data_IF_892576485269
#
_entry.id   IF_892576485269
#
_cell.length_a   1.000
_cell.length_b   1.000
_cell.length_c   1.000
_cell.angle_alpha   90.00
_cell.angle_beta   90.00
_cell.angle_gamma   90.00
#
_symmetry.space_group_name_H-M   'P 1'
#
loop_
_entity.id
_entity.type
_entity.pdbx_description
1 polymer ?
#
# COMPACT_ATOMS: atom_id res chain seq x y z
N UNK A 1 -0.39 -16.43 -10.13
CA UNK A 1 0.47 -15.49 -9.38
C UNK A 1 0.67 -16.44 -8.42
N UNK A 2 2.38 -16.39 -7.84
CA UNK A 2 2.44 -16.82 -6.78
C UNK A 2 2.24 -16.00 -5.33
N UNK A 3 1.81 -16.69 -3.97
CA UNK A 3 1.85 -15.72 -3.09
C UNK A 3 2.56 -14.26 -2.98
N UNK A 4 4.13 -14.83 -3.13
CA UNK A 4 5.43 -13.14 -3.49
C UNK A 4 4.99 -12.42 -4.60
N UNK A 5 4.48 -12.94 -5.91
CA UNK A 5 4.00 -12.08 -6.48
C UNK A 5 2.77 -11.39 -6.31
N UNK A 6 1.73 -11.58 -5.40
CA UNK A 6 0.53 -11.31 -5.18
C UNK A 6 0.74 -10.11 -4.01
N UNK A 7 1.71 -10.35 -3.26
CA UNK A 7 2.26 -9.95 -2.17
C UNK A 7 2.98 -8.54 -2.36
N UNK A 8 3.66 -8.39 -3.71
CA UNK A 8 4.27 -7.82 -4.09
C UNK A 8 3.33 -6.39 -4.75
N UNK A 9 2.30 -7.06 -5.41
CA UNK A 9 1.28 -6.28 -5.86
C UNK A 9 0.49 -5.28 -5.01
N UNK A 10 0.20 -6.07 -3.43
CA UNK A 10 -0.38 -5.51 -2.34
C UNK A 10 0.77 -4.22 -2.04
N UNK A 11 1.40 -4.56 -1.72
CA UNK A 11 2.87 -3.43 -1.59
C UNK A 11 2.60 -2.22 -2.59
N UNK A 12 2.68 -2.38 -3.64
CA UNK A 12 2.41 -1.95 -4.51
C UNK A 12 1.13 -0.94 -4.83
N UNK A 13 0.18 -1.79 -4.67
CA UNK A 13 -1.13 -1.07 -4.65
C UNK A 13 -1.76 -0.11 -3.37
N UNK A 14 -0.91 -0.82 -2.28
CA UNK A 14 -1.00 0.42 -0.72
C UNK A 14 -0.02 2.09 -0.76
N UNK A 15 1.09 1.43 -1.94
CA UNK A 15 1.93 2.48 -1.76
C UNK A 15 1.35 3.43 -3.12
N UNK A 16 0.71 3.62 -3.75
CA UNK A 16 0.17 3.99 -4.92
C UNK A 16 -1.02 5.16 -4.21
N UNK A 17 -1.62 4.05 -3.45
CA UNK A 17 -2.81 4.57 -2.60
C UNK A 17 -2.50 5.99 -2.04
N UNK A 18 -0.94 5.68 -1.16
CA UNK A 18 -0.93 6.50 -0.27
C UNK A 18 -0.27 7.82 -1.25
N UNK A 19 0.37 7.55 -2.29
CA UNK A 19 1.19 8.56 -2.75
C UNK A 19 -0.38 9.36 -3.41
N UNK A 20 -1.41 8.59 -3.62
CA UNK A 20 -2.66 9.50 -4.90
C UNK A 20 -3.43 10.04 -3.33
N UNK A 21 -3.53 9.68 -1.83
CA UNK A 21 -4.07 10.26 -0.66
C UNK A 21 -3.58 11.46 -0.34
N UNK A 22 -2.17 11.63 -0.71
CA UNK A 22 -1.30 12.89 -0.18
C UNK A 22 -1.86 13.87 -1.06
N UNK A 23 -1.88 13.51 -2.60
CA UNK A 23 -2.80 14.43 -3.31
C UNK A 23 -4.13 14.93 -3.55
N UNK A 24 -5.04 13.92 -2.64
CA UNK A 24 -6.72 14.74 -2.38
C UNK A 24 -6.65 15.76 -1.58
N UNK A 25 -6.90 16.62 -1.90
CA UNK A 25 -7.26 17.69 -1.35
C UNK A 25 -8.62 17.34 -0.32
N UNK A 26 -8.52 18.51 0.48
CA UNK A 26 -10.02 18.72 1.51
C UNK A 26 -11.29 19.13 0.50
N UNK A 27 -12.24 18.95 0.70
CA UNK A 27 -13.04 19.06 -0.36
C UNK A 27 -13.34 20.56 -0.17
N UNK A 28 -13.88 21.30 -0.96
CA UNK A 28 -13.58 22.56 -1.30
C UNK A 28 -12.04 23.63 -1.68
N UNK A 29 -11.02 22.85 -1.64
CA UNK A 29 -9.82 23.48 -1.67
C UNK A 29 -9.62 22.56 -2.99
N UNK A 30 -9.17 23.14 -4.06
CA UNK A 30 -8.79 22.60 -5.70
C UNK A 30 -7.42 22.18 -5.60
N UNK A 31 -7.08 21.29 -4.46
CA UNK A 31 -5.86 20.66 -5.15
C UNK A 31 -5.80 19.76 -6.36
N UNK A 32 -4.97 20.10 -7.19
CA UNK A 32 -4.71 19.00 -8.40
C UNK A 32 -4.70 16.99 -8.04
N UNK A 33 -4.96 16.77 -7.94
CA UNK A 33 -5.17 15.26 -7.67
C UNK A 33 -4.01 14.23 -8.82
N UNK A 34 -3.03 13.69 -8.37
CA UNK A 34 -2.24 13.54 -9.39
C UNK A 34 -3.29 11.66 -9.83
N UNK A 35 -3.48 12.08 -10.72
CA UNK A 35 -3.96 11.55 -12.20
C UNK A 35 -3.60 10.65 -13.01
N UNK A 36 -1.98 10.43 -12.50
CA UNK A 36 -1.57 9.51 -13.33
C UNK A 36 -0.98 8.29 -12.15
N UNK A 37 -0.71 8.67 -11.15
CA UNK A 37 -1.32 7.72 -9.90
C UNK A 37 -2.40 6.92 -9.49
N UNK A 38 -3.38 7.91 -9.97
CA UNK A 38 -4.43 6.95 -9.68
C UNK A 38 -5.14 6.29 -11.36
N UNK A 39 -4.40 6.51 -12.22
CA UNK A 39 -4.41 5.83 -13.61
C UNK A 39 -3.63 4.37 -13.05
N UNK A 40 -2.23 4.70 -12.56
CA UNK A 40 -2.05 3.46 -12.25
C UNK A 40 -2.54 2.46 -11.38
N UNK A 41 -3.38 3.09 -10.29
CA UNK A 41 -4.15 2.37 -9.08
C UNK A 41 -5.17 1.97 -9.80
N UNK A 42 -5.87 1.91 -10.99
CA UNK A 42 -7.12 1.68 -11.58
C UNK A 42 -6.46 0.63 -12.53
N UNK A 43 -5.70 0.37 -12.93
CA UNK A 43 -5.03 -0.77 -13.97
C UNK A 43 -4.86 -1.69 -13.29
N UNK A 44 -4.46 -1.86 -11.26
CA UNK A 44 -4.40 -2.97 -10.82
C UNK A 44 -6.01 -3.11 -10.32
N UNK A 45 -6.66 -2.84 -10.54
CA UNK A 45 -8.07 -2.73 -9.92
C UNK A 45 -9.41 -3.33 -11.22
N UNK A 46 -10.69 -3.75 -10.75
CA UNK A 46 -11.41 -4.48 -11.38
C UNK A 46 -12.10 -2.95 -12.77
N UNK A 47 -11.53 -1.82 -12.54
CA UNK A 47 -12.20 -0.79 -13.09
C UNK A 47 -11.78 -1.01 -14.88
N UNK A 48 -12.84 -0.69 -15.88
CA UNK A 48 -11.61 -0.84 -17.03
C UNK A 48 -12.45 0.93 -17.82
N UNK A 49 -10.79 1.18 -18.13
CA UNK A 49 -11.06 2.42 -19.17
C UNK A 49 -11.63 2.76 -20.51
N UNK A 50 -12.84 3.47 -19.76
CA UNK A 50 -13.75 4.33 -20.70
C UNK A 50 -13.73 5.77 -21.30
N UNK A 51 -13.34 6.32 -22.66
CA UNK A 51 -13.30 7.64 -23.02
C UNK A 51 -14.64 7.73 -23.83
N UNK A 52 -15.32 8.90 -22.86
CA UNK A 52 -16.71 9.46 -23.19
C UNK A 52 -16.63 10.82 -23.70
N UNK A 53 -16.71 11.37 -24.91
CA UNK A 53 -16.92 12.71 -24.64
C UNK A 53 -15.34 13.46 -24.15
N UNK A 54 -15.66 14.18 -23.84
CA UNK A 54 -14.40 14.79 -22.66
C UNK A 54 -14.20 14.39 -21.30
N UNK A 55 -14.72 13.04 -21.03
CA UNK A 55 -14.21 12.46 -19.81
C UNK A 55 -13.86 11.24 -19.83
N UNK A 56 -12.49 10.55 -18.97
CA UNK A 56 -12.02 9.87 -18.93
C UNK A 56 -12.58 8.65 -17.46
N UNK A 57 -13.21 8.38 -18.09
CA UNK A 57 -14.01 6.85 -17.05
C UNK A 57 -13.50 5.87 -16.67
N UNK A 58 -14.01 5.46 -15.40
CA UNK A 58 -13.51 3.93 -15.20
C UNK A 58 -14.87 3.51 -14.94
N UNK A 59 -14.72 2.10 -15.34
CA UNK A 59 -16.15 1.42 -15.28
C UNK A 59 -16.29 0.30 -15.30
N UNK A 60 -16.97 -0.28 -13.71
CA UNK A 60 -16.93 -1.81 -12.80
C UNK A 60 -18.32 -1.91 -13.57
N UNK A 61 -18.90 -2.71 -14.10
CA UNK A 61 -19.60 -3.41 -14.52
C UNK A 61 -20.09 -4.67 -13.36
N UNK A 62 -21.51 -4.51 -12.54
CA UNK A 62 -22.50 -5.12 -11.72
C UNK A 62 -23.39 -6.17 -12.38
N UNK A 63 -24.31 -6.04 -12.62
CA UNK A 63 -25.50 -6.56 -13.47
C UNK A 63 -25.98 -6.19 -14.92
N UNK A 64 -27.42 -6.27 -15.18
CA UNK A 64 -28.01 -5.96 -16.34
C UNK A 64 -28.24 -4.00 -16.33
N UNK A 65 -27.14 -3.44 -16.89
CA UNK A 65 -27.20 -2.24 -17.35
C UNK A 65 -27.05 -1.23 -16.20
N UNK A 66 -26.45 -1.87 -15.07
CA UNK A 66 -25.85 -1.39 -13.61
C UNK A 66 -24.26 -1.23 -13.80
N UNK A 67 -22.83 -0.14 -13.66
CA UNK A 67 -22.12 -0.52 -13.08
C UNK A 67 -21.73 0.45 -12.11
N UNK A 68 -20.87 0.50 -11.54
CA UNK A 68 -19.50 1.65 -10.68
C UNK A 68 -19.13 2.47 -12.10
N UNK A 69 -18.76 3.61 -11.65
CA UNK A 69 -18.71 4.63 -12.60
C UNK A 69 -17.81 5.69 -11.80
N UNK A 70 -16.08 5.75 -12.11
CA UNK A 70 -15.47 6.64 -11.72
C UNK A 70 -15.29 7.86 -12.69
N UNK A 71 -15.30 8.85 -12.27
CA UNK A 71 -14.82 9.59 -13.39
C UNK A 71 -12.91 10.43 -13.08
N UNK A 72 -12.26 10.17 -13.52
CA UNK A 72 -10.71 10.70 -13.56
C UNK A 72 -10.83 12.34 -13.56
N UNK A 73 -11.55 12.79 -12.31
CA UNK A 73 -11.32 14.56 -12.55
C UNK A 73 -10.90 14.75 -10.99
N UNK A 74 -10.97 15.88 -10.68
CA UNK A 74 -9.74 16.52 -9.08
C UNK A 74 -11.04 16.29 -7.79
N UNK A 75 -12.19 15.50 -8.26
CA UNK A 75 -12.89 15.74 -7.15
C UNK A 75 -13.08 14.10 -6.93
N UNK A 76 -12.59 13.13 -8.01
CA UNK A 76 -13.08 11.83 -8.14
C UNK A 76 -14.44 11.64 -7.58
N UNK A 77 -15.05 11.50 -8.16
CA UNK A 77 -16.22 11.23 -8.30
C UNK A 77 -16.61 9.83 -8.45
N UNK A 78 -17.44 8.73 -7.61
CA UNK A 78 -17.54 7.66 -7.46
C UNK A 78 -19.29 7.40 -7.96
N UNK A 79 -20.13 6.77 -8.94
CA UNK A 79 -21.39 6.95 -9.04
C UNK A 79 -21.68 5.06 -8.88
N UNK A 80 -22.78 4.58 -8.30
CA UNK A 80 -23.19 3.43 -8.24
C UNK A 80 -24.39 3.06 -8.46
N UNK A 81 -24.56 2.00 -9.43
CA UNK A 81 -26.13 1.18 -9.51
C UNK A 81 -26.64 2.47 -10.59
N UNK A 82 -25.67 3.13 -11.83
CA UNK A 82 -25.70 3.81 -12.71
C UNK A 82 -25.48 2.98 -14.21
N UNK A 83 -25.32 4.08 -15.44
CA UNK A 83 -24.91 3.61 -16.64
C UNK A 83 -24.10 4.26 -16.93
N UNK A 84 -22.60 4.54 -17.93
CA UNK A 84 -22.01 5.25 -18.68
C UNK A 84 -23.07 6.77 -19.23
N UNK A 85 -24.03 6.16 -19.84
CA UNK A 85 -24.45 7.22 -20.84
C UNK A 85 -25.95 8.10 -19.51
N UNK A 86 -25.59 7.77 -18.15
CA UNK A 86 -26.25 8.92 -17.29
C UNK A 86 -25.64 9.01 -16.69
N UNK A 87 -24.10 8.64 -16.69
CA UNK A 87 -22.99 9.33 -16.21
C UNK A 87 -22.68 10.56 -17.03
N UNK A 88 -22.74 10.55 -18.04
CA UNK A 88 -21.88 11.05 -19.57
C UNK A 88 -23.18 12.11 -19.58
N UNK A 89 -24.31 11.92 -19.47
CA UNK A 89 -25.18 13.15 -19.64
C UNK A 89 -24.95 13.71 -18.26
N UNK A 90 -25.03 13.19 -17.25
CA UNK A 90 -25.02 14.29 -16.19
C UNK A 90 -23.46 15.44 -16.34
N UNK A 91 -22.32 14.75 -16.50
CA UNK A 91 -20.92 15.54 -16.41
C UNK A 91 -20.72 16.28 -17.77
N UNK A 92 -21.03 15.31 -18.84
CA UNK A 92 -20.85 16.54 -20.33
C UNK A 92 -22.11 16.41 -21.05
N UNK A 93 -23.02 17.23 -20.68
CA UNK A 93 -24.07 17.04 -21.33
C UNK A 93 -23.82 17.72 -22.77
N UNK A 94 -24.39 17.27 -23.59
CA UNK A 94 -24.97 18.03 -24.88
C UNK A 94 -25.82 19.12 -25.39
N UNK A 95 -26.00 20.02 -26.27
CA UNK A 95 -27.05 20.91 -26.39
C UNK A 95 -28.29 20.92 -26.33
N UNK A 96 -28.87 19.45 -27.35
CA UNK A 96 -29.73 18.61 -27.32
C UNK A 96 -30.14 17.93 -26.09
N UNK A 97 -29.25 17.63 -25.61
CA UNK A 97 -29.91 17.26 -23.89
C UNK A 97 -30.29 17.84 -23.24
N UNK A 98 -29.47 19.67 -22.59
CA UNK A 98 -29.92 20.65 -22.25
C UNK A 98 -31.09 21.20 -22.16
N UNK A 99 -31.89 20.84 -23.34
CA UNK A 99 -33.26 21.10 -23.35
C UNK A 99 -34.34 20.62 -23.06
N UNK A 100 -34.22 19.79 -22.48
CA UNK A 100 -35.53 18.76 -21.64
C UNK A 100 -35.27 18.74 -20.36
N UNK A 101 -36.46 19.52 -19.38
CA UNK A 101 -36.24 19.71 -18.15
C UNK A 101 -35.76 18.75 -17.17
N UNK A 102 -36.56 17.19 -17.86
CA UNK A 102 -36.20 15.92 -17.17
C UNK A 102 -34.59 15.78 -17.16
N UNK A 103 -33.67 15.88 -18.11
CA UNK A 103 -32.30 16.29 -18.48
C UNK A 103 -31.82 17.32 -17.35
N UNK A 104 -32.16 18.43 -17.21
CA UNK A 104 -31.91 19.55 -16.33
C UNK A 104 -31.66 19.08 -15.18
N UNK A 105 -32.82 18.37 -14.86
CA UNK A 105 -33.02 17.73 -12.91
C UNK A 105 -31.99 16.99 -12.91
N UNK A 106 -31.40 15.93 -14.02
CA UNK A 106 -30.51 15.06 -13.59
C UNK A 106 -29.20 15.86 -13.71
N UNK A 107 -28.45 16.73 -14.34
CA UNK A 107 -27.56 17.24 -15.03
C UNK A 107 -27.44 17.90 -13.44
N UNK A 108 -28.27 18.84 -12.72
CA UNK A 108 -28.38 19.68 -11.85
C UNK A 108 -28.34 19.49 -10.24
N UNK A 109 -28.37 17.57 -10.40
CA UNK A 109 -28.88 16.88 -9.17
C UNK A 109 -28.31 15.61 -9.62
N UNK A 110 -27.28 15.16 -8.96
CA UNK A 110 -26.41 13.66 -8.83
C UNK A 110 -26.26 13.19 -7.77
N UNK A 111 -27.04 13.40 -6.54
CA UNK A 111 -27.10 12.77 -5.32
C UNK A 111 -27.81 11.48 -5.48
N UNK A 112 -28.44 10.98 -6.24
CA UNK A 112 -29.09 9.91 -6.28
C UNK A 112 -28.52 8.67 -6.84
N UNK A 113 -26.66 9.17 -7.90
CA UNK A 113 -26.20 7.88 -7.68
C UNK A 113 -24.91 8.08 -7.41
N UNK A 114 -24.59 9.28 -6.73
CA UNK A 114 -23.80 9.87 -6.54
C UNK A 114 -22.71 8.68 -5.10
N UNK A 115 -21.78 8.10 -5.47
CA UNK A 115 -21.75 7.06 -4.11
C UNK A 115 -21.02 7.47 -2.91
N UNK A 116 -19.87 7.87 -3.68
CA UNK A 116 -18.61 8.57 -2.99
C UNK A 116 -17.75 9.71 -3.59
N UNK A 117 -17.01 10.43 -3.13
CA UNK A 117 -16.41 11.05 -3.57
C UNK A 117 -14.74 10.90 -3.18
N UNK A 118 -13.35 11.73 -3.47
CA UNK A 118 -12.18 11.64 -3.16
C UNK A 118 -11.75 10.55 -2.52
N UNK A 119 -11.05 10.94 -1.26
CA UNK A 119 -10.64 9.70 -0.34
C UNK A 119 -11.27 8.84 0.22
N UNK A 120 -12.29 9.03 0.43
CA UNK A 120 -13.78 7.52 0.05
C UNK A 120 -13.63 6.67 -1.29
N UNK A 121 -13.63 7.57 -2.02
CA UNK A 121 -14.15 6.65 -3.34
C UNK A 121 -12.00 5.95 -3.57
N UNK A 122 -11.40 6.73 -3.56
CA UNK A 122 -9.75 6.03 -3.77
C UNK A 122 -9.75 4.66 -2.25
N UNK A 123 -9.82 4.69 -1.53
CA UNK A 123 -9.90 3.91 -0.82
C UNK A 123 -10.68 2.42 -1.42
N UNK A 124 -11.68 3.10 -1.66
CA UNK A 124 -13.44 2.36 -2.52
C UNK A 124 -12.25 1.25 -3.71
N UNK A 125 -11.64 1.98 -4.50
CA UNK A 125 -10.66 1.76 -5.68
C UNK A 125 -8.88 0.60 -5.17
N UNK A 126 -8.86 1.44 -3.89
CA UNK A 126 -7.74 0.52 -3.38
C UNK A 126 -8.56 -0.87 -2.94
N UNK A 127 -9.41 -0.98 -2.04
CA UNK A 127 -10.25 -2.16 -1.43
C UNK A 127 -10.63 -3.42 -2.37
N UNK A 128 -11.03 -2.64 -3.64
CA UNK A 128 -11.14 -3.17 -4.94
C UNK A 128 -9.97 -4.26 -5.80
N UNK A 129 -8.90 -3.63 -5.71
CA UNK A 129 -7.77 -3.60 -6.23
C UNK A 129 -7.14 -4.95 -5.54
N UNK A 130 -7.02 -4.60 -4.01
CA UNK A 130 -6.64 -5.67 -2.67
C UNK A 130 -7.76 -7.27 -2.96
N UNK A 131 -9.07 -7.08 -3.63
CA UNK A 131 -9.94 -8.01 -3.39
C UNK A 131 -9.06 -9.15 -4.07
N UNK A 132 -8.53 -8.68 -5.63
CA UNK A 132 -7.92 -9.32 -6.44
C UNK A 132 -6.96 -10.41 -6.50
N UNK A 133 -6.19 -9.97 -4.84
CA UNK A 133 -4.94 -10.85 -4.88
C UNK A 133 -5.55 -12.06 -3.57
N UNK A 134 -4.44 -13.13 -3.92
CA UNK A 134 -4.63 -14.20 -3.21
C UNK A 134 -3.59 -14.27 -2.25
N UNK A 135 -3.52 -14.00 -1.26
CA UNK A 135 -2.22 -13.50 0.08
C UNK A 135 -2.49 -14.43 1.10
N UNK A 136 -3.21 -15.58 0.56
CA UNK A 136 -2.86 -16.95 1.59
C UNK A 136 -1.76 -17.56 1.28
N UNK A 137 -0.92 -17.99 2.38
CA UNK A 137 0.44 -18.47 1.85
C UNK A 137 0.76 -20.16 3.19
N UNK A 138 1.28 -20.85 2.32
CA UNK A 138 1.75 -21.81 3.12
C UNK A 138 2.97 -21.87 4.19
N UNK A 139 3.90 -23.12 4.70
CA UNK A 139 5.17 -22.94 4.77
C UNK A 139 5.87 -22.90 3.82
N UNK A 140 5.55 -23.11 2.63
CA UNK A 140 6.68 -23.56 1.95
C UNK A 140 7.13 -22.30 1.02
N UNK A 141 5.72 -20.97 0.86
CA UNK A 141 6.25 -20.23 0.47
C UNK A 141 7.03 -19.25 1.29
N UNK A 142 7.18 -19.66 2.65
CA UNK A 142 7.80 -18.73 3.40
C UNK A 142 8.71 -18.91 3.14
N UNK A 143 9.43 -20.57 3.10
CA UNK A 143 10.83 -21.38 3.31
C UNK A 143 11.38 -20.58 2.30
N UNK A 144 10.55 -20.60 0.53
CA UNK A 144 10.93 -20.49 -0.77
C UNK A 144 11.28 -18.90 -0.40
N UNK A 145 10.47 -18.12 -0.34
CA UNK A 145 11.13 -16.49 0.14
C UNK A 145 12.35 -16.13 1.16
N UNK A 146 12.70 -17.12 2.56
CA UNK A 146 13.72 -16.60 2.90
C UNK A 146 14.85 -17.37 2.76
N UNK A 147 15.17 -18.18 1.47
CA UNK A 147 15.79 -19.24 0.68
C UNK A 147 16.28 -17.98 -0.32
N UNK A 148 15.44 -17.55 -1.28
CA UNK A 148 15.85 -16.25 -2.49
C UNK A 148 16.42 -15.29 -1.52
N UNK A 149 15.88 -14.99 -0.27
CA UNK A 149 16.27 -13.54 0.28
C UNK A 149 18.12 -13.90 0.88
N UNK A 150 18.42 -15.31 1.01
CA UNK A 150 19.67 -15.81 1.54
C UNK A 150 20.68 -15.90 0.11
N UNK A 151 19.69 -16.16 -0.86
CA UNK A 151 20.37 -16.29 -2.51
C UNK A 151 20.96 -14.84 -2.68
N UNK A 152 20.14 -13.66 -2.66
CA UNK A 152 19.95 -12.42 -2.70
C UNK A 152 21.49 -11.86 -2.32
N UNK A 153 21.22 -12.05 -1.00
CA UNK A 153 22.42 -11.84 0.19
C UNK A 153 23.88 -12.61 -0.32
N UNK A 154 24.12 -13.67 -0.70
CA UNK A 154 25.17 -14.42 -0.80
C UNK A 154 25.76 -13.82 -2.10
N UNK A 155 25.14 -13.59 -3.03
CA UNK A 155 25.30 -12.80 -4.69
C UNK A 155 25.42 -11.44 -4.52
N UNK A 156 25.40 -10.50 -3.23
CA UNK A 156 25.40 -9.16 -2.95
C UNK A 156 24.62 -8.12 -3.55
N UNK A 157 23.08 -8.69 -4.33
CA UNK A 157 22.39 -8.21 -4.71
C UNK A 157 21.23 -7.22 -3.76
N UNK A 158 21.47 -6.13 -3.40
CA UNK A 158 21.00 -5.15 -2.40
C UNK A 158 19.23 -5.38 -2.72
N UNK A 159 19.13 -5.38 -4.37
CA UNK A 159 17.79 -4.80 -4.60
C UNK A 159 16.90 -6.44 -4.67
N UNK A 160 17.41 -7.21 -4.38
CA UNK A 160 16.91 -8.74 -4.10
C UNK A 160 16.74 -8.97 -2.57
N UNK A 161 18.01 -8.66 -1.62
CA UNK A 161 17.80 -8.52 -0.38
C UNK A 161 16.58 -7.80 0.43
N UNK A 162 16.77 -6.10 -0.11
CA UNK A 162 15.35 -5.35 0.51
C UNK A 162 14.09 -5.37 -0.22
N UNK A 163 13.49 -6.17 -1.70
CA UNK A 163 12.38 -6.68 -1.74
C UNK A 163 12.35 -7.94 -1.07
N UNK A 164 12.94 -8.82 -0.35
CA UNK A 164 12.62 -9.98 0.24
C UNK A 164 12.57 -9.29 1.88
N UNK A 165 13.03 -8.51 2.34
CA UNK A 165 12.76 -7.64 3.57
C UNK A 165 11.86 -6.87 3.31
N UNK A 166 11.37 -6.18 2.64
CA UNK A 166 10.42 -5.58 2.43
C UNK A 166 9.06 -6.36 2.56
N UNK A 167 9.02 -7.32 2.23
CA UNK A 167 8.35 -8.55 2.06
C UNK A 167 7.83 -9.15 3.16
N UNK A 168 8.75 -9.50 4.02
CA UNK A 168 8.81 -10.17 5.49
C UNK A 168 8.03 -9.01 6.16
N UNK A 169 8.51 -7.91 5.53
CA UNK A 169 7.81 -6.65 6.88
C UNK A 169 6.67 -6.12 6.49
N UNK A 170 6.31 -6.16 5.51
CA UNK A 170 4.94 -6.57 5.01
C UNK A 170 3.71 -7.95 5.55
N UNK A 171 4.62 -8.67 6.07
CA UNK A 171 3.63 -9.75 6.36
C UNK A 171 3.49 -9.67 7.96
N UNK A 172 4.92 -8.90 8.35
CA UNK A 172 4.97 -8.96 10.05
C UNK A 172 4.10 -7.42 10.29
N UNK A 173 3.98 -6.73 9.43
CA UNK A 173 3.35 -5.72 9.85
C UNK A 173 4.85 -4.80 10.75
N UNK A 174 5.69 -4.64 10.10
CA UNK A 174 7.18 -3.96 10.34
C UNK A 174 7.17 -2.55 9.56
N UNK A 175 7.33 -1.68 10.25
CA UNK A 175 7.30 -0.25 9.97
C UNK A 175 8.50 -0.06 9.71
N UNK A 176 8.96 1.15 8.57
CA UNK A 176 10.42 1.95 8.57
C UNK A 176 10.60 2.69 9.72
N UNK A 177 12.16 2.18 10.38
CA UNK A 177 12.69 3.26 11.78
C UNK A 177 11.86 4.60 11.40
N UNK A 178 11.65 5.09 12.94
CA UNK A 178 11.44 6.18 12.79
C UNK A 178 12.62 7.58 13.10
N UNK A 179 12.65 8.29 12.32
CA UNK A 179 13.83 9.16 12.20
C UNK A 179 15.07 9.20 13.63
N UNK A 180 14.47 9.23 14.85
CA UNK A 180 14.91 9.58 15.78
C UNK A 180 16.12 7.82 16.39
N UNK A 181 15.66 6.91 15.45
CA UNK A 181 16.61 5.92 15.64
C UNK A 181 17.41 5.37 14.58
N UNK A 182 17.10 6.16 13.40
CA UNK A 182 17.87 6.03 12.18
C UNK A 182 19.52 5.61 12.46
N UNK A 183 19.77 5.04 11.91
CA UNK A 183 21.32 5.17 11.27
C UNK A 183 21.97 5.22 10.17
N UNK A 184 22.56 5.78 9.75
CA UNK A 184 23.71 6.14 8.50
C UNK A 184 23.84 5.02 7.42
N UNK A 185 23.37 5.07 6.30
CA UNK A 185 23.39 3.72 5.37
C UNK A 185 22.56 2.89 5.72
N UNK A 186 22.25 2.50 6.64
CA UNK A 186 21.09 1.55 7.33
C UNK A 186 19.54 1.50 6.84
N UNK A 187 18.97 1.00 6.11
CA UNK A 187 17.53 0.44 6.19
C UNK A 187 17.02 -0.40 7.37
N UNK A 188 16.14 0.19 8.30
CA UNK A 188 15.72 -0.41 9.18
C UNK A 188 14.49 -0.79 9.48
N UNK A 189 13.86 -2.12 10.01
CA UNK A 189 12.81 -2.09 10.38
C UNK A 189 12.35 -2.30 11.32
N UNK A 190 10.99 -2.21 11.83
CA UNK A 190 10.42 -3.29 12.94
C UNK A 190 8.83 -2.46 13.58
N UNK A 191 8.54 -3.21 14.69
CA UNK A 191 7.29 -2.94 15.17
C UNK A 191 7.12 -1.30 15.96
N UNK A 192 6.36 -0.53 15.59
CA UNK A 192 6.75 0.72 16.57
C UNK A 192 5.33 0.03 18.03
N UNK A 193 5.15 0.36 19.06
CA UNK A 193 4.86 0.21 20.20
C UNK A 193 4.52 1.51 20.58
N UNK A 194 3.26 2.22 21.13
CA UNK A 194 3.42 3.22 21.39
C UNK A 194 2.29 2.52 22.80
N UNK A 195 2.84 2.64 24.17
CA UNK A 195 1.93 3.16 25.15
C UNK A 195 2.00 4.59 26.15
N UNK A 196 0.93 5.27 25.83
CA UNK A 196 0.86 6.46 26.59
C UNK A 196 2.29 7.26 25.99
N UNK A 197 3.13 7.55 26.88
CA UNK A 197 4.03 8.25 26.48
C UNK A 197 5.30 7.55 26.14
N UNK A 198 5.30 6.04 25.77
CA UNK A 198 6.35 5.50 26.26
C UNK A 198 6.36 5.21 24.94
N UNK A 199 7.38 4.97 23.85
CA UNK A 199 7.64 4.43 22.14
C UNK A 199 8.35 3.41 22.82
N UNK A 200 8.55 2.08 22.18
CA UNK A 200 9.60 1.24 21.73
C UNK A 200 9.46 0.59 20.46
N UNK A 201 10.74 0.45 19.82
CA UNK A 201 10.99 -0.02 18.13
C UNK A 201 11.49 -1.76 18.62
N UNK A 202 10.93 -2.64 17.86
CA UNK A 202 11.86 -3.81 17.53
C UNK A 202 10.45 -4.79 17.76
N UNK A 203 11.12 -6.14 17.38
CA UNK A 203 12.61 -6.65 16.83
C UNK A 203 12.64 -5.44 15.65
N UNK A 204 13.81 -5.51 15.55
CA UNK A 204 15.03 -4.31 14.52
C UNK A 204 15.34 -5.18 13.69
N UNK A 205 15.02 -5.33 12.43
CA UNK A 205 16.00 -6.04 11.47
C UNK A 205 16.78 -4.76 10.73
N UNK A 206 18.42 -5.12 10.65
CA UNK A 206 18.99 -3.59 10.19
C UNK A 206 19.74 -4.21 8.69
N UNK A 207 19.67 -3.59 7.73
CA UNK A 207 20.46 -4.03 6.49
C UNK A 207 21.09 -2.71 5.80
N UNK A 208 22.90 -2.80 5.58
CA UNK A 208 23.09 -1.78 4.86
C UNK A 208 23.90 -2.49 3.16
N UNK A 209 23.12 -1.89 2.49
CA UNK A 209 23.55 -1.92 1.55
C UNK A 209 24.79 -1.64 0.65
N UNK A 210 25.23 -0.66 1.35
CA UNK A 210 27.50 -0.26 0.99
C UNK A 210 28.16 -1.24 1.51
N UNK A 211 27.51 -1.74 2.75
CA UNK A 211 28.93 -3.30 3.49
C UNK A 211 28.20 -4.57 3.48
N UNK A 212 26.99 -4.84 2.59
CA UNK A 212 26.51 -6.05 2.46
C UNK A 212 26.01 -6.44 3.80
N UNK A 213 25.66 -5.88 5.11
CA UNK A 213 25.69 -6.54 6.45
C UNK A 213 24.22 -6.56 7.21
N UNK A 214 24.10 -7.47 7.42
CA UNK A 214 22.44 -8.09 7.63
C UNK A 214 22.50 -8.35 9.51
N UNK A 215 21.80 -7.09 10.29
CA UNK A 215 21.71 -8.13 11.58
C UNK A 215 20.37 -7.43 12.00
N UNK A 216 20.40 -8.54 12.88
CA UNK A 216 18.56 -8.49 14.17
C UNK A 216 19.30 -8.15 15.24
N UNK A 217 18.46 -7.19 16.31
CA UNK A 217 18.40 -6.77 17.51
C UNK A 217 16.78 -7.37 17.87
N UNK A 218 16.66 -8.79 18.31
CA UNK A 218 15.56 -9.27 18.90
C UNK A 218 14.42 -8.56 20.28
N UNK A 219 15.61 -7.63 21.32
CA UNK A 219 14.35 -6.92 22.00
C UNK A 219 14.02 -5.71 21.35
N UNK A 220 13.17 -5.05 21.98
CA UNK A 220 12.34 -4.09 22.29
C UNK A 220 13.52 -2.88 22.58
N UNK A 221 13.34 -1.48 21.91
CA UNK A 221 13.91 -0.63 21.97
C UNK A 221 13.44 0.37 22.51
N UNK A 222 13.69 0.74 23.89
CA UNK A 222 12.81 2.32 24.05
C UNK A 222 13.04 3.55 23.09
N UNK A 223 12.56 4.03 21.96
CA UNK A 223 13.16 5.28 21.31
C UNK A 223 12.68 6.59 22.31
N UNK A 224 12.45 6.64 24.01
CA UNK A 224 11.84 7.22 24.42
C UNK A 224 13.53 7.67 25.38
N UNK A 225 13.92 6.47 25.97
CA UNK A 225 15.31 6.33 26.68
C UNK A 225 16.55 6.64 25.94
N UNK A 226 17.13 7.62 25.86
CA UNK A 226 18.73 7.10 25.31
C UNK A 226 19.68 6.48 25.30
N UNK A 227 19.88 5.72 26.70
CA UNK A 227 20.55 4.67 27.01
C UNK A 227 20.02 3.30 26.28
N UNK A 228 18.76 3.21 25.95
CA UNK A 228 18.50 2.09 25.34
C UNK A 228 18.47 2.30 23.88
N UNK A 229 18.50 3.40 23.44
CA UNK A 229 18.75 3.98 22.05
C UNK A 229 20.34 4.03 21.41
N UNK A 230 21.28 3.80 22.31
CA UNK A 230 22.51 3.51 21.98
C UNK A 230 23.28 2.41 21.55
N UNK A 231 22.13 0.49 21.96
CA UNK A 231 22.02 -0.66 21.24
C UNK A 231 22.39 -0.18 20.14
N UNK A 232 21.26 0.17 19.21
CA UNK A 232 21.08 0.28 17.36
C UNK A 232 21.88 0.66 16.68
N UNK A 233 22.81 1.73 17.36
CA UNK A 233 24.14 2.54 16.82
C UNK A 233 25.38 1.50 16.93
N UNK A 234 25.26 0.93 18.50
CA UNK A 234 26.03 0.27 18.76
C UNK A 234 26.40 -1.15 17.86
N UNK A 235 25.29 -1.75 17.63
CA UNK A 235 25.33 -2.70 17.06
C UNK A 235 25.07 -2.39 15.23
N UNK A 236 24.67 -1.11 14.99
CA UNK A 236 24.74 -0.68 13.54
C UNK A 236 26.61 -0.57 12.82
N UNK A 237 27.28 -0.12 14.40
CA UNK A 237 29.13 0.59 13.77
C UNK A 237 29.81 -1.17 14.26
N UNK A 238 29.00 -1.78 14.84
CA UNK A 238 29.97 -3.43 15.04
C UNK A 238 30.38 -3.12 16.82
N UNK A 239 30.18 -2.16 17.45
CA UNK A 239 30.69 -2.02 18.97
C UNK A 239 29.70 -2.93 19.89
N UNK A 240 28.75 -3.86 19.65
CA UNK A 240 27.62 -4.42 20.54
C UNK A 240 27.33 -5.60 19.54
N UNK A 241 27.43 -6.98 19.99
CA UNK A 241 27.38 -8.08 19.26
C UNK A 241 25.61 -8.18 18.75
N UNK A 242 25.31 -8.06 17.48
CA UNK A 242 23.83 -8.34 17.41
C UNK A 242 23.10 -9.43 17.32
N UNK A 243 21.58 -9.91 18.25
CA UNK A 243 21.11 -11.31 18.66
C UNK A 243 21.03 -12.34 17.55
N UNK A 244 21.56 -11.93 15.68
CA UNK A 244 21.39 -13.01 14.79
C UNK A 244 22.29 -11.72 13.85
N UNK A 245 22.75 -12.44 12.54
CA UNK A 245 23.89 -11.75 11.63
C UNK A 245 23.19 -12.76 9.85
N UNK A 246 23.08 -12.43 8.74
CA UNK A 246 22.72 -12.54 7.93
C UNK A 246 21.84 -14.11 7.85
N UNK A 247 22.03 -15.55 8.01
CA UNK A 247 21.21 -16.63 7.35
C UNK A 247 20.60 -16.55 9.02
N UNK A 248 21.01 -16.40 10.33
CA UNK A 248 20.08 -16.04 11.62
C UNK A 248 19.32 -15.27 11.10
N UNK A 249 19.08 -13.98 10.61
CA UNK A 249 17.98 -13.11 10.49
C UNK A 249 17.06 -13.73 9.29
N UNK A 250 17.04 -14.11 8.31
CA UNK A 250 15.82 -14.87 7.47
C UNK A 250 16.05 -16.22 8.10
N UNK A 251 16.33 -16.96 9.23
CA UNK A 251 15.82 -17.58 9.64
C UNK A 251 14.67 -17.34 11.41
N UNK A 252 14.96 -16.28 11.74
CA UNK A 252 14.30 -15.49 12.66
C UNK A 252 13.26 -15.29 11.70
N UNK A 253 12.91 -14.36 10.55
CA UNK A 253 11.97 -14.18 10.02
C UNK A 253 10.97 -15.03 9.39
N UNK A 254 11.42 -16.34 9.43
CA UNK A 254 10.56 -17.29 8.63
C UNK A 254 9.83 -17.99 9.86
N UNK A 255 10.49 -18.27 11.11
CA UNK A 255 10.33 -18.25 12.47
C UNK A 255 9.30 -18.09 13.42
N UNK A 256 9.09 -16.58 13.16
CA UNK A 256 8.44 -15.34 13.42
C UNK A 256 7.25 -15.36 12.30
N UNK A 257 7.11 -15.31 11.18
CA UNK A 257 5.83 -15.78 9.81
C UNK A 257 5.17 -16.82 10.65
N UNK A 258 5.89 -18.14 11.14
CA UNK A 258 5.61 -19.24 10.76
C UNK A 258 4.66 -19.10 12.10
N UNK A 259 4.70 -18.87 13.20
CA UNK A 259 4.38 -18.48 14.52
C UNK A 259 3.22 -18.27 14.75
N UNK A 260 2.74 -16.95 13.92
CA UNK A 260 1.67 -15.89 13.66
C UNK A 260 0.34 -17.06 13.13
N UNK A 261 -0.34 -17.57 13.42
CA UNK A 261 -1.50 -18.14 12.82
C UNK A 261 -1.71 -17.17 11.51
N UNK A 262 -1.87 -18.05 10.54
CA UNK A 262 -2.01 -17.03 9.07
C UNK A 262 -2.83 -16.18 9.13
N UNK A 263 -2.93 -15.58 7.94
CA UNK A 263 -3.87 -14.47 8.08
C UNK A 263 -5.41 -14.31 8.91
N UNK A 264 -5.93 -14.19 9.63
CA UNK A 264 -7.28 -14.45 10.45
C UNK A 264 -7.86 -13.30 9.78
N UNK A 265 -8.97 -13.96 8.83
CA UNK A 265 -9.81 -12.63 7.93
C UNK A 265 -10.73 -11.59 8.84
N UNK A 266 -10.83 -10.43 8.55
CA UNK A 266 -11.69 -9.85 8.77
C UNK A 266 -11.96 -8.96 7.32
#
# INVERSE_FOLDING_TARGET
MSFKENLKKKILIDRISRTVSLSVGPSGVSRKVDKESMRRLLALSPFVFEKRRDLDLYVRELDEGRAEVLVLDNELPLYGNTSLDDVTLRKSPELKEMISIRNIIKILNDSDILMCKGREALRYVQDRALELLDLRYDKRDIEEMADEGLEAFARVDSDGVMEILDLFAEIMGYEPAPAEVMVNHYVMFGHCHEEGERKSFGPIIMYNDKTNTLRLIKQKVSVSDPIARDIIPGVALGELEPDAEEYGVFQFLKEEVLKRDGPTIH
#
